data_IF_433812413415
#
_entry.id   IF_433812413415
#
_cell.length_a   1.000
_cell.length_b   1.000
_cell.length_c   1.000
_cell.angle_alpha   90.00
_cell.angle_beta   90.00
_cell.angle_gamma   90.00
#
_symmetry.space_group_name_H-M   'P 1'
#
loop_
_entity.id
_entity.type
_entity.pdbx_description
1 polymer ?
#
# COMPACT_ATOMS: atom_id res chain seq x y z
N UNK A 1 25.68 34.54 -47.23
CA UNK A 1 24.89 33.35 -46.92
C UNK A 1 25.45 32.63 -46.57
N UNK A 2 26.81 32.23 -45.95
CA UNK A 2 27.28 31.49 -45.41
C UNK A 2 27.20 31.66 -43.36
N UNK A 3 26.98 32.64 -43.22
CA UNK A 3 26.28 32.81 -41.87
C UNK A 3 25.15 32.51 -41.36
N UNK A 4 24.08 32.09 -42.36
CA UNK A 4 22.70 31.94 -41.89
C UNK A 4 22.54 30.24 -41.51
N UNK A 5 23.60 29.49 -42.61
CA UNK A 5 23.49 27.77 -42.27
C UNK A 5 24.07 27.29 -41.31
N UNK A 6 24.43 28.13 -40.40
CA UNK A 6 25.21 27.44 -38.96
C UNK A 6 23.95 27.98 -37.87
N UNK A 7 23.33 28.68 -38.20
CA UNK A 7 22.20 28.75 -37.30
C UNK A 7 21.14 27.75 -37.54
N UNK A 8 20.94 27.39 -38.59
CA UNK A 8 19.63 26.21 -38.72
C UNK A 8 20.08 25.02 -38.08
N UNK A 9 21.69 24.69 -38.24
CA UNK A 9 21.94 23.51 -38.01
C UNK A 9 21.65 23.35 -36.46
N UNK A 10 22.33 24.19 -35.66
CA UNK A 10 21.91 24.54 -34.11
C UNK A 10 20.32 24.50 -33.15
N UNK A 11 19.77 24.80 -33.91
CA UNK A 11 18.46 24.69 -33.62
C UNK A 11 17.18 23.20 -34.49
N UNK A 12 17.88 22.11 -35.03
CA UNK A 12 17.70 21.36 -35.57
C UNK A 12 18.34 19.70 -34.24
N UNK A 13 18.89 20.68 -33.73
CA UNK A 13 20.04 19.16 -32.83
C UNK A 13 19.48 19.77 -31.46
N UNK A 14 18.44 20.88 -31.31
CA UNK A 14 17.99 21.10 -30.00
C UNK A 14 16.67 20.28 -29.68
N UNK A 15 16.32 19.93 -30.94
CA UNK A 15 14.85 19.13 -30.89
C UNK A 15 14.82 17.40 -30.34
N UNK A 16 15.99 17.77 -30.78
CA UNK A 16 16.14 15.36 -30.17
C UNK A 16 16.22 15.43 -28.45
N UNK A 17 16.42 16.23 -27.93
CA UNK A 17 16.97 15.70 -26.49
C UNK A 17 15.61 15.90 -25.53
N UNK A 18 14.39 15.38 -25.88
CA UNK A 18 13.26 15.59 -25.09
C UNK A 18 12.05 14.52 -25.39
N UNK A 19 12.93 13.15 -25.96
CA UNK A 19 12.56 12.08 -25.97
C UNK A 19 12.33 11.32 -25.15
N UNK A 20 11.61 12.05 -23.92
CA UNK A 20 12.48 11.22 -22.84
C UNK A 20 10.87 9.39 -22.90
N UNK A 21 12.21 9.00 -22.57
CA UNK A 21 11.53 7.22 -22.69
C UNK A 21 10.51 6.56 -21.55
N UNK A 22 9.36 7.68 -21.61
CA UNK A 22 8.63 7.43 -20.39
C UNK A 22 8.11 6.46 -21.87
N UNK A 23 8.00 4.77 -21.75
CA UNK A 23 6.45 4.13 -21.98
C UNK A 23 5.04 4.63 -21.90
N UNK A 24 4.71 5.13 -22.82
CA UNK A 24 3.17 5.67 -23.02
C UNK A 24 2.80 4.49 -22.58
N UNK A 25 1.60 4.34 -21.42
CA UNK A 25 0.90 3.79 -21.46
C UNK A 25 -0.55 3.69 -22.53
N UNK A 26 -0.73 3.09 -22.96
CA UNK A 26 -1.83 2.64 -24.07
C UNK A 26 -3.43 3.23 -23.68
N UNK A 27 -3.77 3.98 -24.19
CA UNK A 27 -5.43 4.71 -24.00
C UNK A 27 -6.34 3.46 -23.41
N UNK A 28 -6.76 3.92 -22.53
CA UNK A 28 -7.85 3.22 -21.66
C UNK A 28 -7.31 1.87 -20.84
N UNK A 29 -6.13 2.38 -20.48
CA UNK A 29 -5.49 1.47 -19.25
C UNK A 29 -5.22 2.30 -17.70
N UNK A 30 -5.57 1.49 -16.85
CA UNK A 30 -5.73 2.26 -15.48
C UNK A 30 -4.28 2.29 -15.23
N UNK A 31 -3.76 3.16 -14.55
CA UNK A 31 -2.83 3.13 -13.90
C UNK A 31 -3.07 3.07 -12.30
N UNK A 32 -2.61 1.72 -11.39
CA UNK A 32 -2.69 1.93 -10.27
C UNK A 32 -1.45 1.79 -9.53
N UNK A 33 -1.16 2.39 -8.65
CA UNK A 33 -0.20 3.10 -7.80
C UNK A 33 -0.37 1.94 -6.40
N UNK A 34 0.38 0.80 -6.03
CA UNK A 34 0.26 -0.07 -4.60
C UNK A 34 1.83 -0.22 -4.29
N UNK A 35 1.92 -0.69 -2.91
CA UNK A 35 2.66 -0.91 -2.27
C UNK A 35 3.62 -1.93 -2.79
N UNK A 36 4.87 -2.40 -2.77
CA UNK A 36 5.92 -3.56 -2.77
C UNK A 36 6.10 -4.18 -1.65
N UNK A 37 5.72 -4.08 -0.68
CA UNK A 37 6.53 -4.66 0.74
C UNK A 37 5.53 -5.24 1.66
N UNK A 38 4.60 -5.02 1.47
CA UNK A 38 3.15 -5.95 2.46
C UNK A 38 2.87 -7.30 2.19
N UNK A 39 3.95 -8.42 2.44
CA UNK A 39 3.31 -9.91 2.30
C UNK A 39 2.14 -10.07 3.39
N UNK A 40 1.41 -11.11 3.29
CA UNK A 40 1.59 -11.85 1.67
C UNK A 40 0.08 -10.96 0.76
N UNK A 41 -0.10 -9.97 0.68
CA UNK A 41 -1.10 -9.19 0.35
C UNK A 41 -0.64 -8.19 -1.11
N UNK A 42 0.26 -7.54 -1.01
CA UNK A 42 0.86 -7.05 -2.17
C UNK A 42 2.43 -6.63 -1.80
N UNK A 43 3.44 -7.51 -2.86
CA UNK A 43 4.85 -7.03 -3.02
C UNK A 43 5.50 -7.66 -3.99
N UNK A 44 6.58 -7.00 -4.60
CA UNK A 44 7.44 -6.92 -5.40
C UNK A 44 7.78 -8.72 -5.12
N UNK A 45 7.42 -9.31 -6.08
CA UNK A 45 8.29 -11.11 -6.55
C UNK A 45 9.59 -10.87 -6.72
N UNK A 46 10.04 -12.21 -6.69
CA UNK A 46 11.51 -12.28 -7.44
C UNK A 46 11.71 -12.04 -8.51
N UNK A 47 10.84 -11.95 -9.57
CA UNK A 47 11.21 -11.74 -10.92
C UNK A 47 10.38 -10.26 -10.98
N UNK A 48 10.22 -9.57 -10.00
CA UNK A 48 10.19 -8.19 -10.03
C UNK A 48 8.59 -7.33 -10.08
N UNK A 49 7.90 -8.60 -10.47
CA UNK A 49 6.45 -8.28 -10.57
C UNK A 49 6.01 -8.41 -9.47
N UNK A 50 4.43 -7.73 -9.62
CA UNK A 50 3.83 -7.26 -8.60
C UNK A 50 3.74 -9.40 -7.95
N UNK A 51 3.16 -9.41 -6.69
CA UNK A 51 2.73 -10.64 -6.24
C UNK A 51 1.77 -10.45 -4.70
N UNK A 52 0.97 -11.84 -4.42
CA UNK A 52 -0.11 -11.44 -3.30
C UNK A 52 -1.06 -11.58 -3.52
N UNK A 53 -2.18 -11.53 -2.42
CA UNK A 53 -3.79 -11.57 -2.34
C UNK A 53 -4.44 -10.66 -3.29
N UNK A 54 -3.85 -9.17 -3.50
CA UNK A 54 -4.63 -7.99 -4.04
C UNK A 54 -4.04 -8.62 -5.57
N UNK A 55 -2.47 -8.53 -5.72
CA UNK A 55 -2.74 -8.72 -7.39
C UNK A 55 -3.11 -9.51 -8.04
N UNK A 56 -3.89 -11.11 -7.15
CA UNK A 56 -4.35 -11.87 -8.20
C UNK A 56 -5.57 -11.41 -7.89
N UNK A 57 -6.27 -10.81 -6.52
CA UNK A 57 -7.68 -10.68 -6.94
C UNK A 57 -7.76 -9.27 -8.02
N UNK A 58 -7.08 -8.42 -8.25
CA UNK A 58 -7.42 -7.25 -9.20
C UNK A 58 -6.94 -8.46 -10.24
N UNK A 59 -6.28 -8.71 -10.58
CA UNK A 59 -6.52 -9.66 -12.10
C UNK A 59 -7.03 -10.64 -12.19
N UNK A 60 -7.87 -11.45 -11.44
CA UNK A 60 -8.99 -12.07 -11.21
C UNK A 60 -10.57 -11.14 -12.50
N UNK A 61 -10.41 -10.02 -11.31
CA UNK A 61 -11.36 -8.49 -11.55
C UNK A 61 -11.75 -8.34 -12.54
N UNK A 62 -9.67 -7.57 -13.31
CA UNK A 62 -9.65 -7.28 -14.54
C UNK A 62 -9.81 -8.38 -15.76
N UNK A 63 -9.82 -9.65 -15.79
CA UNK A 63 -9.97 -10.88 -16.36
C UNK A 63 -11.93 -10.54 -16.61
N UNK A 64 -11.79 -10.41 -15.33
CA UNK A 64 -13.37 -10.30 -15.76
C UNK A 64 -14.49 -9.35 -16.49
N UNK A 65 -13.96 -8.33 -16.35
CA UNK A 65 -14.59 -6.96 -16.00
C UNK A 65 -13.82 -6.44 -17.46
N UNK A 66 -13.05 -7.09 -18.28
CA UNK A 66 -12.33 -6.85 -19.40
C UNK A 66 -11.23 -5.47 -19.46
N UNK A 67 -10.76 -5.08 -18.22
CA UNK A 67 -10.18 -3.61 -18.39
C UNK A 67 -8.54 -4.43 -18.43
N UNK A 68 -7.69 -3.05 -18.58
CA UNK A 68 -6.60 -3.38 -18.93
C UNK A 68 -5.70 -2.30 -17.63
N UNK A 69 -4.73 -2.93 -17.01
CA UNK A 69 -4.10 -1.37 -16.11
C UNK A 69 -2.73 -1.93 -16.20
N UNK A 70 -2.04 -1.02 -15.69
CA UNK A 70 -0.55 -1.26 -15.36
C UNK A 70 -0.25 -1.06 -13.62
N UNK A 71 0.01 -1.84 -13.02
CA UNK A 71 0.73 -1.83 -11.51
C UNK A 71 1.95 -1.40 -11.36
N UNK A 72 2.07 -0.19 -10.83
CA UNK A 72 2.97 0.75 -10.34
C UNK A 72 3.44 0.73 -8.87
N UNK A 73 4.28 -0.81 -8.59
CA UNK A 73 5.08 -0.95 -7.50
C UNK A 73 6.05 0.30 -6.52
N UNK A 74 5.50 0.50 -5.90
CA UNK A 74 6.92 1.43 -4.89
C UNK A 74 6.74 1.41 -3.45
N UNK A 75 7.29 1.90 -2.16
CA UNK A 75 7.25 1.96 -1.16
C UNK A 75 6.13 2.36 -1.28
N UNK A 76 4.94 2.37 0.56
CA UNK A 76 4.55 3.19 0.55
C UNK A 76 3.85 4.55 0.29
N UNK A 77 5.03 5.19 0.94
CA UNK A 77 4.98 6.65 0.98
C UNK A 77 4.94 7.14 -0.85
N UNK A 78 5.91 6.46 -1.75
CA UNK A 78 5.86 6.84 -2.86
C UNK A 78 4.51 6.80 -3.73
N UNK A 79 3.75 5.49 -3.41
CA UNK A 79 2.87 5.06 -3.86
C UNK A 79 1.03 6.07 -3.82
N UNK A 80 1.61 6.54 -2.37
CA UNK A 80 0.72 7.50 -2.05
C UNK A 80 0.66 8.91 -2.33
N UNK A 81 1.98 9.23 -2.47
CA UNK A 81 2.76 10.22 -3.66
C UNK A 81 2.05 10.27 -4.81
N UNK A 82 1.89 9.38 -5.46
CA UNK A 82 1.59 9.02 -7.03
C UNK A 82 0.54 9.04 -7.02
N UNK A 83 -0.46 8.66 -6.15
CA UNK A 83 -1.94 8.74 -6.44
C UNK A 83 -2.14 10.01 -6.02
N UNK A 84 -1.73 10.97 -5.09
CA UNK A 84 -2.54 12.04 -4.05
C UNK A 84 -2.02 12.87 -5.65
N UNK A 85 -0.73 12.81 -6.19
CA UNK A 85 -0.66 14.12 -6.94
C UNK A 85 -1.56 13.92 -8.67
N UNK A 86 -2.50 12.70 -8.79
CA UNK A 86 -3.27 12.12 -9.77
C UNK A 86 -2.64 11.78 -10.92
N UNK A 87 -0.91 11.44 -10.85
CA UNK A 87 0.11 10.15 -11.64
C UNK A 87 -0.54 8.71 -11.75
N UNK A 88 -1.11 8.41 -10.70
CA UNK A 88 -1.90 7.32 -10.74
C UNK A 88 -3.53 7.53 -10.69
N UNK A 89 -4.25 6.48 -10.77
CA UNK A 89 -6.15 6.89 -10.91
C UNK A 89 -6.50 6.07 -9.79
N UNK A 90 -6.22 5.06 -9.35
CA UNK A 90 -5.96 3.47 -8.52
C UNK A 90 -4.94 3.70 -7.30
N UNK A 91 -5.45 3.27 -6.34
CA UNK A 91 -3.98 3.21 -5.22
C UNK A 91 -5.18 1.38 -4.60
N UNK A 92 -3.91 1.00 -4.27
CA UNK A 92 -3.74 -0.52 -4.05
C UNK A 92 -3.32 -0.32 -3.18
N UNK A 93 -3.37 -1.53 -1.76
CA UNK A 93 -2.52 -2.05 -1.05
C UNK A 93 -2.72 -0.97 0.50
N UNK A 94 -2.91 -1.82 1.48
CA UNK A 94 -3.22 -2.06 3.27
C UNK A 94 -3.85 -0.69 3.09
N UNK A 95 -5.37 -0.71 2.54
CA UNK A 95 -6.44 0.80 2.81
C UNK A 95 -7.64 0.46 3.02
N UNK A 96 -8.12 1.21 3.99
CA UNK A 96 -9.84 1.06 4.46
C UNK A 96 -10.14 2.59 4.37
N UNK A 97 -11.13 2.19 3.89
CA UNK A 97 -12.16 3.51 4.09
C UNK A 97 -12.19 4.30 4.94
N UNK A 98 -12.18 5.40 5.17
CA UNK A 98 -12.20 6.05 6.53
C UNK A 98 -12.66 7.58 6.06
N UNK A 99 -13.37 8.38 7.32
CA UNK A 99 -14.44 9.73 7.48
C UNK A 99 -13.02 10.69 6.66
N UNK A 100 -12.07 10.92 7.22
CA UNK A 100 -10.82 11.77 6.55
C UNK A 100 -10.49 11.59 5.33
N UNK A 101 -10.50 10.74 4.98
CA UNK A 101 -9.62 10.66 3.29
C UNK A 101 -10.90 10.61 2.43
N UNK A 102 -12.09 10.06 2.70
CA UNK A 102 -13.32 10.81 2.34
C UNK A 102 -13.82 11.53 2.47
N UNK A 103 -13.49 12.85 2.93
CA UNK A 103 -13.55 14.48 3.36
C UNK A 103 -12.81 15.30 2.44
N UNK A 104 -11.81 13.96 2.51
CA UNK A 104 -10.82 14.22 1.67
C UNK A 104 -10.80 14.56 -0.21
N UNK A 105 -11.73 13.57 -0.70
CA UNK A 105 -12.44 13.84 -1.76
C UNK A 105 -12.17 12.29 -2.36
N UNK A 106 -11.91 11.73 -1.59
CA UNK A 106 -11.42 9.78 -2.07
C UNK A 106 -12.98 9.03 -2.01
N UNK A 107 -12.45 8.14 -3.17
CA UNK A 107 -13.80 7.00 -3.45
C UNK A 107 -13.41 5.82 -3.01
N UNK A 108 -13.88 5.06 -2.33
CA UNK A 108 -13.62 3.36 -2.46
C UNK A 108 -14.65 2.50 -2.74
N UNK A 109 -13.92 1.31 -3.32
CA UNK A 109 -14.75 0.14 -3.63
C UNK A 109 -15.06 -0.48 -2.44
N UNK A 110 -16.04 -1.54 -2.66
CA UNK A 110 -16.60 -2.26 -1.63
C UNK A 110 -15.29 -2.99 -0.79
N UNK A 111 -15.79 -3.56 0.16
CA UNK A 111 -14.46 -4.17 0.85
C UNK A 111 -14.13 -5.50 -0.34
N UNK A 112 -12.79 -5.74 -0.51
CA UNK A 112 -12.26 -6.97 -0.80
C UNK A 112 -11.61 -8.27 -0.03
N UNK A 113 -11.19 -7.54 1.00
CA UNK A 113 -10.84 -8.80 2.45
C UNK A 113 -11.29 -7.94 3.36
N UNK A 114 -11.82 -8.50 4.30
CA UNK A 114 -12.32 -8.20 5.40
C UNK A 114 -10.99 -8.91 6.49
N UNK A 115 -11.57 -8.79 7.86
CA UNK A 115 -10.67 -8.98 9.15
C UNK A 115 -9.38 -8.57 9.26
N UNK A 116 -9.52 -7.59 8.59
CA UNK A 116 -7.98 -6.68 8.87
C UNK A 116 -7.96 -6.08 10.33
N UNK A 117 -6.71 -7.01 11.05
CA UNK A 117 -6.50 -5.81 12.66
C UNK A 117 -4.87 -5.73 12.07
N UNK A 118 -4.68 -4.86 13.26
CA UNK A 118 -3.58 -4.06 13.52
C UNK A 118 -2.91 -4.27 15.47
N UNK A 119 -1.95 -5.34 14.75
CA UNK A 119 -0.81 -5.89 16.10
C UNK A 119 0.37 -4.59 16.06
N UNK A 120 0.42 -4.70 17.40
CA UNK A 120 2.40 -4.06 18.25
C UNK A 120 2.91 -5.54 17.78
N UNK A 121 4.76 -5.29 17.51
CA UNK A 121 5.29 -6.29 17.44
C UNK A 121 6.56 -5.07 18.05
N UNK A 122 7.47 -5.98 19.14
CA UNK A 122 8.69 -5.59 20.08
C UNK A 122 9.82 -6.66 19.41
N UNK A 123 10.79 -5.98 19.97
CA UNK A 123 12.36 -6.76 19.76
C UNK A 123 11.63 -8.35 20.87
N UNK A 124 12.17 -9.30 21.33
CA UNK A 124 11.66 -10.20 21.76
C UNK A 124 12.40 -10.18 23.23
N UNK A 125 13.29 -9.02 23.61
CA UNK A 125 13.99 -8.98 25.50
C UNK A 125 13.74 -8.00 25.62
N UNK A 126 12.93 -7.50 24.89
CA UNK A 126 12.42 -5.85 25.37
C UNK A 126 11.77 -6.16 26.55
N UNK A 127 11.31 -5.23 27.89
CA UNK A 127 10.63 -5.09 28.51
C UNK A 127 8.86 -4.60 28.14
N UNK A 128 9.14 -4.09 26.61
CA UNK A 128 7.67 -3.89 26.20
C UNK A 128 6.56 -4.82 26.33
N UNK A 129 5.38 -5.39 26.59
CA UNK A 129 5.33 -6.13 26.33
C UNK A 129 3.11 -6.36 26.40
N UNK A 130 2.77 -4.65 26.72
CA UNK A 130 1.60 -4.02 27.18
C UNK A 130 1.44 -2.59 26.64
N UNK A 131 0.27 -2.68 25.78
CA UNK A 131 0.29 -0.95 25.52
C UNK A 131 0.72 -0.37 26.39
N UNK A 132 0.14 -0.53 27.80
CA UNK A 132 0.92 0.56 28.69
C UNK A 132 2.16 0.69 29.21
N UNK A 133 3.03 -0.15 28.72
CA UNK A 133 4.36 -0.42 28.70
C UNK A 133 4.88 0.55 27.88
N UNK A 134 4.35 1.17 26.32
CA UNK A 134 4.52 2.34 25.82
C UNK A 134 4.67 3.82 26.33
N UNK A 135 3.77 4.09 27.47
CA UNK A 135 4.38 5.10 28.22
C UNK A 135 5.69 5.95 27.48
N UNK A 136 5.84 7.02 27.04
CA UNK A 136 7.21 7.84 27.18
C UNK A 136 8.18 7.47 25.91
N UNK A 137 7.16 6.13 25.32
CA UNK A 137 8.31 5.69 24.04
C UNK A 137 8.08 5.71 23.18
N UNK A 138 8.78 5.87 21.94
CA UNK A 138 8.59 5.39 20.70
C UNK A 138 8.09 4.79 20.03
N UNK A 139 7.15 4.95 18.92
CA UNK A 139 6.59 3.86 18.78
C UNK A 139 6.24 4.22 16.79
N UNK A 140 7.03 3.22 16.51
CA UNK A 140 7.58 3.50 14.71
C UNK A 140 5.70 2.76 13.82
N UNK A 141 5.95 3.72 13.12
CA UNK A 141 4.71 3.00 12.05
C UNK A 141 5.34 3.60 10.50
N UNK A 142 4.59 3.29 9.38
CA UNK A 142 4.67 3.41 7.65
C UNK A 142 3.60 4.82 8.00
N UNK A 143 4.31 5.93 7.21
CA UNK A 143 2.79 6.99 7.06
C UNK A 143 2.48 6.69 6.13
N UNK A 144 0.99 7.12 7.52
CA UNK A 144 -0.10 7.15 6.20
C UNK A 144 -0.92 5.57 6.47
N UNK A 145 -0.39 4.70 7.02
CA UNK A 145 -0.78 3.41 6.99
C UNK A 145 -2.02 2.98 7.78
N UNK A 146 -2.29 2.32 7.85
CA UNK A 146 -3.53 1.95 8.85
C UNK A 146 -3.03 1.39 10.44
N UNK A 147 -1.61 1.17 10.12
CA UNK A 147 -0.58 0.70 11.83
C UNK A 147 -0.55 2.10 12.13
N UNK A 148 -0.44 3.32 11.30
CA UNK A 148 -0.21 4.81 11.53
C UNK A 148 -1.41 5.48 12.31
N UNK A 149 -2.59 5.30 12.06
CA UNK A 149 -4.14 5.44 11.85
C UNK A 149 -4.24 4.94 13.23
N UNK A 150 -3.99 3.41 13.51
CA UNK A 150 -4.27 2.92 15.15
C UNK A 150 -3.28 3.58 16.01
N UNK A 151 -2.22 3.64 15.64
CA UNK A 151 -1.24 4.26 16.85
C UNK A 151 -1.50 5.32 17.16
N UNK A 152 -2.09 6.40 16.18
CA UNK A 152 -2.70 7.64 16.23
C UNK A 152 -3.94 7.43 17.21
N UNK A 153 -4.36 6.78 16.98
CA UNK A 153 -6.07 6.93 17.87
C UNK A 153 -5.57 6.46 19.56
N UNK A 154 -4.42 5.78 19.83
CA UNK A 154 -3.86 4.80 21.07
C UNK A 154 -2.91 5.85 21.59
N UNK A 155 -2.30 7.14 21.24
CA UNK A 155 -0.97 7.61 21.26
C UNK A 155 -1.56 8.61 22.91
N UNK A 156 -2.66 9.11 22.84
CA UNK A 156 -2.90 10.16 23.71
C UNK A 156 -3.45 9.39 25.08
N UNK A 157 -3.88 8.04 24.82
CA UNK A 157 -4.24 6.99 26.20
C UNK A 157 -2.97 6.36 26.83
N UNK A 158 -2.44 5.92 25.79
CA UNK A 158 -1.07 5.17 26.38
C UNK A 158 0.51 5.79 26.94
N UNK A 159 0.17 7.52 26.16
CA UNK A 159 1.10 8.25 26.34
C UNK A 159 2.71 8.61 25.12
N UNK A 160 2.52 7.89 24.74
CA UNK A 160 3.25 6.95 23.78
C UNK A 160 3.93 8.32 22.69
N UNK A 161 4.64 8.44 21.69
CA UNK A 161 5.24 9.23 21.11
C UNK A 161 4.97 8.21 19.34
N UNK A 162 4.84 8.53 18.09
CA UNK A 162 5.25 8.31 16.79
C UNK A 162 6.00 8.85 15.90
N UNK A 163 6.92 7.81 15.72
CA UNK A 163 8.00 7.76 14.84
C UNK A 163 7.34 7.60 13.31
N UNK A 164 7.47 8.36 12.40
CA UNK A 164 7.15 7.53 10.94
C UNK A 164 8.04 7.16 10.03
N UNK A 165 7.99 6.51 9.30
CA UNK A 165 8.84 5.26 8.44
C UNK A 165 8.29 5.87 6.92
N UNK A 166 9.15 5.24 5.69
CA UNK A 166 8.79 5.34 4.50
C UNK A 166 8.25 3.68 4.24
N UNK A 167 8.70 2.86 4.77
CA UNK A 167 8.34 1.31 4.49
C UNK A 167 8.46 0.48 5.93
N UNK A 168 8.44 -0.88 5.68
CA UNK A 168 7.92 -1.87 6.78
C UNK A 168 9.41 -2.08 6.98
N UNK A 169 10.24 -1.96 6.10
CA UNK A 169 11.75 -2.66 6.54
C UNK A 169 12.59 -1.39 7.35
N UNK A 170 12.18 -0.43 7.05
CA UNK A 170 12.80 0.97 7.60
C UNK A 170 11.92 1.23 8.99
N UNK A 171 10.56 0.53 9.49
CA UNK A 171 9.87 0.71 10.33
C UNK A 171 10.60 -0.45 11.31
N UNK A 172 10.67 -1.56 10.83
CA UNK A 172 11.08 -2.50 11.84
C UNK A 172 12.61 -3.04 12.10
N UNK A 173 13.71 -2.08 11.72
CA UNK A 173 14.86 -1.38 11.45
C UNK A 173 14.97 -0.85 13.01
N UNK A 174 13.69 -0.12 13.00
CA UNK A 174 13.70 0.58 14.27
C UNK A 174 13.20 0.06 15.52
N UNK A 175 12.80 -1.10 15.45
CA UNK A 175 12.47 -1.27 16.36
C UNK A 175 13.64 -2.61 17.32
N UNK A 176 13.83 -2.64 15.91
CA UNK A 176 15.30 -3.84 16.39
C UNK A 176 16.71 -3.34 16.60
N UNK A 177 16.78 -1.88 16.22
CA UNK A 177 18.37 -1.18 16.67
C UNK A 177 17.17 -0.05 18.03
N UNK A 178 16.84 -0.40 18.52
CA UNK A 178 15.93 0.61 19.94
C UNK A 178 15.78 1.48 19.46
N UNK A 179 15.62 1.97 18.38
CA UNK A 179 15.49 3.76 17.84
C UNK A 179 13.84 3.93 18.30
N UNK A 180 12.85 2.74 18.45
CA UNK A 180 11.75 2.99 18.78
C UNK A 180 11.77 1.23 19.34
N UNK A 181 10.24 1.61 20.36
CA UNK A 181 10.07 0.27 21.76
C UNK A 181 9.35 -0.62 21.27
N UNK A 182 8.58 0.13 19.99
CA UNK A 182 7.60 -1.28 18.97
C UNK A 182 7.39 -0.61 17.97
N UNK A 183 6.49 -1.28 16.97
CA UNK A 183 5.92 -0.86 15.76
C UNK A 183 4.42 -1.61 15.93
N UNK A 184 3.09 -0.81 15.04
CA UNK A 184 2.26 -0.97 14.17
C UNK A 184 2.24 -1.82 13.22
N UNK A 185 1.48 -2.94 12.67
CA UNK A 185 1.17 -3.25 11.13
C UNK A 185 0.12 -4.56 11.41
N UNK A 186 -0.49 -3.85 9.96
CA UNK A 186 -1.43 -4.79 9.79
C UNK A 186 -1.28 -6.78 10.48
N UNK A 187 -1.85 -6.98 11.09
CA UNK A 187 -1.69 -8.50 12.11
C UNK A 187 -1.15 -9.50 11.08
N UNK A 188 -1.63 -9.57 10.01
CA UNK A 188 -1.09 -11.13 9.02
C UNK A 188 -0.06 -10.60 8.06
N UNK A 189 0.24 -9.31 8.14
CA UNK A 189 1.90 -8.81 6.87
C UNK A 189 2.50 -8.97 8.26
N UNK A 190 2.39 -8.43 9.09
CA UNK A 190 3.25 -8.47 10.75
C UNK A 190 3.74 -10.35 11.13
N UNK A 191 2.75 -11.29 10.81
CA UNK A 191 3.05 -12.55 11.18
C UNK A 191 4.01 -13.10 10.06
N UNK A 192 3.67 -12.64 8.66
CA UNK A 192 4.19 -13.34 7.73
C UNK A 192 5.74 -12.50 7.83
N UNK A 193 6.18 -11.88 8.21
CA UNK A 193 7.57 -11.01 8.60
C UNK A 193 7.85 -11.60 9.52
N UNK A 194 7.35 -11.97 10.60
CA UNK A 194 7.96 -12.39 11.94
C UNK A 194 7.98 -14.04 11.55
N UNK A 195 7.50 -14.56 10.76
CA UNK A 195 7.68 -16.00 10.39
C UNK A 195 8.64 -16.31 9.12
N UNK A 196 8.60 -15.12 8.44
CA UNK A 196 10.12 -15.00 7.65
C UNK A 196 11.46 -14.49 8.53
N UNK A 197 11.53 -14.30 9.50
CA UNK A 197 12.66 -14.24 9.68
C UNK A 197 12.92 -12.89 10.52
N UNK A 198 11.86 -12.04 10.58
CA UNK A 198 12.75 -10.63 10.92
C UNK A 198 13.16 -10.22 12.44
N UNK A 199 12.83 -11.18 13.41
CA UNK A 199 13.30 -10.93 14.61
C UNK A 199 12.19 -10.44 15.63
N UNK A 200 11.34 -10.23 15.19
CA UNK A 200 10.38 -8.83 16.46
C UNK A 200 9.38 -10.03 16.87
N UNK A 201 9.19 -10.03 18.17
CA UNK A 201 7.65 -10.86 18.68
C UNK A 201 6.17 -10.02 18.25
N UNK A 202 5.43 -10.32 17.82
CA UNK A 202 4.18 -9.89 18.55
C UNK A 202 3.79 -9.77 19.38
N UNK A 203 2.64 -8.91 19.95
CA UNK A 203 2.27 -8.66 21.29
C UNK A 203 0.33 -8.78 20.66
N UNK A 204 -0.57 -10.07 21.11
CA UNK A 204 -1.68 -10.30 20.38
C UNK A 204 -2.65 -9.63 21.07
N UNK A 205 -2.30 -9.28 22.30
CA UNK A 205 -3.36 -8.35 23.03
C UNK A 205 -3.29 -6.62 22.75
N UNK A 206 -2.68 -6.58 21.67
CA UNK A 206 -2.50 -5.20 21.19
C UNK A 206 -3.87 -5.17 20.06
N UNK A 207 -4.07 -6.39 19.62
CA UNK A 207 -4.74 -6.37 18.04
C UNK A 207 -5.92 -5.41 17.70
N UNK A 208 -6.23 -4.76 16.95
CA UNK A 208 -7.22 -3.52 16.67
C UNK A 208 -8.58 -4.13 16.77
N UNK A 209 -9.73 -3.29 16.59
CA UNK A 209 -10.92 -3.74 15.88
C UNK A 209 -10.92 -4.18 14.40
N UNK A 210 -11.77 -5.09 13.55
CA UNK A 210 -10.89 -5.30 12.56
C UNK A 210 -11.98 -4.59 11.30
N UNK A 211 -10.89 -4.09 9.94
CA UNK A 211 -11.54 -3.21 8.89
C UNK A 211 -11.10 -3.80 7.71
N UNK A 212 -11.72 -3.53 6.31
CA UNK A 212 -12.17 -4.04 5.66
C UNK A 212 -10.78 -3.49 4.51
N UNK A 213 -9.85 -4.06 3.19
CA UNK A 213 -9.12 -3.46 2.83
C UNK A 213 -10.51 -3.21 1.47
N UNK A 214 -9.79 -2.11 0.93
CA UNK A 214 -10.66 -1.58 -0.85
C UNK A 214 -9.49 -0.81 -1.18
N UNK A 215 -10.18 -0.84 -2.99
CA UNK A 215 -8.92 0.39 -3.65
C UNK A 215 -9.55 1.38 -3.38
N UNK A 216 -8.66 2.65 -3.60
CA UNK A 216 -9.18 3.96 -3.78
C UNK A 216 -8.98 4.95 -4.83
N UNK A 217 -9.86 5.68 -5.04
CA UNK A 217 -9.72 7.04 -6.28
C UNK A 217 -9.88 8.45 -5.54
N UNK A 218 -9.29 9.26 -6.03
CA UNK A 218 -9.04 10.24 -5.32
C UNK A 218 -9.39 11.92 -6.73
N UNK A 219 -10.49 11.43 -7.14
CA UNK A 219 -10.85 12.54 -8.09
C UNK A 219 -12.70 11.11 -8.45
N UNK A 220 -13.44 12.24 -8.93
CA UNK A 220 -15.11 11.29 -9.69
C UNK A 220 -15.09 11.43 -10.94
N UNK A 221 -13.87 11.78 -11.45
CA UNK A 221 -13.85 10.90 -12.83
C UNK A 221 -13.77 9.74 -13.19
N UNK A 222 -12.89 9.17 -11.76
CA UNK A 222 -12.16 7.59 -12.34
C UNK A 222 -12.87 6.95 -11.20
N UNK A 223 -14.50 7.39 -11.00
CA UNK A 223 -15.32 6.38 -10.29
C UNK A 223 -15.88 5.00 -11.16
N UNK A 224 -15.47 5.29 -11.77
CA UNK A 224 -16.27 4.21 -13.05
C UNK A 224 -15.05 3.00 -12.77
N UNK A 225 -13.83 3.30 -12.39
CA UNK A 225 -12.79 2.08 -11.53
C UNK A 225 -13.86 1.38 -10.66
N UNK A 226 -13.91 1.72 -9.88
CA UNK A 226 -14.47 1.28 -8.94
C UNK A 226 -15.89 0.83 -8.80
N UNK A 227 -16.62 1.16 -9.95
CA UNK A 227 -17.97 0.09 -10.29
C UNK A 227 -17.37 -1.07 -11.39
N UNK A 228 -16.13 -0.98 -11.98
CA UNK A 228 -16.07 -2.32 -12.21
C UNK A 228 -15.44 -3.19 -11.78
N UNK A 229 -14.55 -2.46 -10.82
CA UNK A 229 -13.95 -3.09 -9.52
C UNK A 229 -14.96 -3.89 -8.74
N UNK A 230 -15.87 -3.36 -8.02
CA UNK A 230 -17.06 -4.17 -7.54
C UNK A 230 -17.83 -5.07 -8.54
N UNK A 231 -18.36 -4.36 -9.42
CA UNK A 231 -18.97 -5.41 -10.25
C UNK A 231 -17.97 -7.23 -10.27
N UNK A 232 -16.94 -6.53 -10.71
CA UNK A 232 -15.93 -7.94 -10.42
C UNK A 232 -15.90 -9.06 -9.58
N UNK A 233 -15.43 -7.66 -8.69
CA UNK A 233 -15.50 -8.06 -7.18
C UNK A 233 -16.46 -9.53 -6.91
N UNK A 234 -18.06 -8.74 -6.94
CA UNK A 234 -19.17 -10.21 -6.87
C UNK A 234 -18.99 -11.36 -7.56
N UNK A 235 -18.22 -10.61 -9.05
CA UNK A 235 -18.75 -11.87 -10.00
C UNK A 235 -17.46 -13.17 -9.57
N UNK A 236 -16.29 -13.23 -9.17
CA UNK A 236 -15.43 -13.63 -8.72
C UNK A 236 -15.85 -14.48 -7.29
N UNK A 237 -16.50 -13.92 -6.18
CA UNK A 237 -17.30 -14.33 -5.25
C UNK A 237 -18.12 -15.14 -5.77
N UNK A 238 -19.17 -14.64 -6.57
CA UNK A 238 -20.24 -15.88 -7.10
C UNK A 238 -19.62 -17.07 -7.86
N UNK A 239 -18.38 -17.25 -8.26
CA UNK A 239 -18.29 -18.05 -9.27
C UNK A 239 -17.01 -19.16 -8.51
N UNK A 240 -17.08 -18.83 -6.85
CA UNK A 240 -15.82 -19.71 -6.34
C UNK A 240 -14.08 -19.42 -6.46
N UNK A 241 -13.95 -18.22 -7.61
CA UNK A 241 -12.59 -17.82 -7.80
C UNK A 241 -12.21 -16.97 -6.47
N UNK A 242 -12.87 -16.06 -5.91
CA UNK A 242 -12.38 -15.23 -4.82
C UNK A 242 -12.03 -16.45 -3.53
N UNK A 243 -12.73 -17.08 -3.32
CA UNK A 243 -12.39 -18.24 -2.04
C UNK A 243 -11.45 -19.18 -2.53
N UNK A 244 -10.81 -19.34 -3.88
CA UNK A 244 -9.99 -20.47 -3.88
C UNK A 244 -8.47 -19.27 -3.80
N UNK A 245 -8.32 -17.94 -4.18
CA UNK A 245 -7.72 -17.21 -4.33
C UNK A 245 -7.43 -16.95 -2.59
N UNK A 246 -8.46 -16.72 -1.50
CA UNK A 246 -7.98 -16.94 -0.32
C UNK A 246 -7.57 -17.84 0.29
N UNK A 247 -8.32 -18.87 -0.23
CA UNK A 247 -7.54 -20.45 0.11
C UNK A 247 -5.72 -20.75 -0.28
N UNK A 248 -5.42 -19.98 -0.57
CA UNK A 248 -3.68 -20.20 -1.64
C UNK A 248 -2.72 -19.39 -0.68
N UNK A 249 -4.08 -17.94 0.49
CA UNK A 249 -3.15 -17.40 1.01
C UNK A 249 -3.42 -18.05 3.14
N UNK A 250 -4.76 -18.75 3.27
CA UNK A 250 -4.36 -18.70 4.11
C UNK A 250 -3.91 -19.83 4.64
N UNK A 251 -3.44 -19.26 6.18
CA UNK A 251 -2.25 -20.22 6.84
C UNK A 251 -2.80 -20.77 7.84
#
# INVERSE_FOLDING_TARGET
MKKCILLALWALTALFLLAGCGKKTPAGTWIIAADNDLSPFIYAGADGKAAGLDAEILEAIAEDQGFRYELRLSDWNTAMGVFTSHQAQVLLGSLASNQERADGGWYFSDSFYDGVTQSMAMEPSSDTNTLEDLAGKAVAVVSGSLGAEYAKSLKDQYGFSIATYKDSHAMYAAVLNGTAAACFEDTEAMRDSIESGIGLQMVESSESQPVGYCVAVCNAENQAFLELFNKGLANIKANGTYDRLLAKYAK
#
